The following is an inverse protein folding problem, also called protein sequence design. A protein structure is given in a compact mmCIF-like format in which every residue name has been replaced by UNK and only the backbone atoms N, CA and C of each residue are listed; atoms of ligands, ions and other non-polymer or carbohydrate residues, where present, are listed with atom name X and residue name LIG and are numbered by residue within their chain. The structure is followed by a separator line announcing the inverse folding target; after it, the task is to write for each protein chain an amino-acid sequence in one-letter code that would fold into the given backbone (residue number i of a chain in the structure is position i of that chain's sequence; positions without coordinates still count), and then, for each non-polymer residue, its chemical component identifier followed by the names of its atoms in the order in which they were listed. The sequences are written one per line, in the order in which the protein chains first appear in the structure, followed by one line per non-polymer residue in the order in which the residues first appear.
data_IF_348234851373
#
_entry.id   IF_348234851373
#
_cell.length_a   1.000
_cell.length_b   1.000
_cell.length_c   1.000
_cell.angle_alpha   90.00
_cell.angle_beta   90.00
_cell.angle_gamma   90.00
#
_symmetry.space_group_name_H-M   'P 1'
#
loop_
_entity.id
_entity.type
_entity.pdbx_description
1 polymer ?
#
# COMPACT_ATOMS: atom_id res chain seq x y z
N UNK A 1 -20.07 1.61 9.09
CA UNK A 1 -20.39 0.35 8.19
C UNK A 1 -20.70 -0.79 9.18
N UNK A 2 -21.77 -1.70 8.62
CA UNK A 2 -22.30 -3.07 9.17
C UNK A 2 -21.54 -4.21 8.18
N UNK A 3 -21.63 -5.50 9.08
CA UNK A 3 -21.01 -6.79 8.90
C UNK A 3 -20.85 -7.23 7.42
N UNK A 4 -22.28 -6.65 6.79
CA UNK A 4 -22.81 -6.88 5.25
C UNK A 4 -22.47 -6.00 4.34
N UNK A 5 -21.95 -4.93 4.66
CA UNK A 5 -21.20 -3.78 4.05
C UNK A 5 -19.94 -3.86 3.82
N UNK A 6 -19.07 -4.60 5.07
CA UNK A 6 -17.71 -4.81 5.36
C UNK A 6 -17.78 -5.98 4.03
N UNK A 7 -18.83 -6.97 4.59
CA UNK A 7 -18.58 -8.15 3.56
C UNK A 7 -18.21 -7.56 1.86
N UNK A 8 -19.19 -6.73 1.41
CA UNK A 8 -19.33 -5.80 0.15
C UNK A 8 -18.06 -5.63 -0.01
N UNK A 9 -17.49 -4.92 0.57
CA UNK A 9 -16.55 -4.52 -0.02
C UNK A 9 -15.20 -5.15 -0.04
N UNK A 10 -14.87 -6.16 1.07
CA UNK A 10 -14.01 -6.88 0.51
C UNK A 10 -14.27 -8.02 -0.19
N UNK A 11 -15.71 -8.12 -1.15
CA UNK A 11 -16.18 -9.00 -2.07
C UNK A 11 -15.42 -8.48 -3.42
N UNK A 12 -15.42 -6.97 -3.44
CA UNK A 12 -15.01 -5.60 -4.46
C UNK A 12 -14.28 -5.46 -4.31
N UNK A 13 -13.63 -5.68 -3.13
CA UNK A 13 -11.36 -5.44 -3.53
C UNK A 13 -10.79 -6.79 -4.23
N UNK A 14 -11.29 -8.03 -3.61
CA UNK A 14 -11.09 -9.12 -4.08
C UNK A 14 -11.46 -9.22 -5.52
N UNK A 15 -12.78 -8.75 -5.98
CA UNK A 15 -12.89 -9.01 -7.48
C UNK A 15 -12.22 -8.14 -8.30
N UNK A 16 -11.63 -6.80 -7.83
CA UNK A 16 -10.61 -6.02 -8.30
C UNK A 16 -9.33 -6.98 -8.64
N UNK A 17 -8.44 -7.36 -7.33
CA UNK A 17 -7.19 -8.43 -7.67
C UNK A 17 -7.12 -9.50 -8.52
N UNK A 18 -8.40 -9.87 -9.36
CA UNK A 18 -8.60 -11.21 -9.81
C UNK A 18 -9.00 -10.96 -11.21
N UNK A 19 -9.53 -9.39 -11.39
CA UNK A 19 -10.30 -8.88 -12.61
C UNK A 19 -9.17 -9.13 -14.34
N UNK A 20 -7.70 -9.25 -14.08
CA UNK A 20 -7.10 -9.40 -15.20
C UNK A 20 -6.85 -10.99 -15.52
N UNK A 21 -7.48 -11.78 -14.29
CA UNK A 21 -7.88 -12.91 -14.92
C UNK A 21 -6.26 -14.54 -14.82
N UNK A 22 -5.11 -13.59 -14.24
CA UNK A 22 -4.18 -13.96 -13.83
C UNK A 22 -4.43 -14.62 -12.57
N UNK A 23 -4.55 -15.94 -12.57
CA UNK A 23 -4.33 -16.93 -11.22
C UNK A 23 -3.39 -17.81 -11.46
N UNK A 24 -2.13 -17.11 -10.74
CA UNK A 24 -1.32 -18.07 -10.18
C UNK A 24 -1.62 -18.41 -9.20
N UNK A 25 -1.39 -20.04 -8.61
CA UNK A 25 -1.24 -20.82 -7.54
C UNK A 25 -1.08 -19.99 -6.69
N UNK A 26 0.03 -19.15 -6.25
CA UNK A 26 1.01 -18.39 -5.59
C UNK A 26 -0.06 -17.11 -4.96
N UNK A 27 -1.12 -16.85 -6.05
CA UNK A 27 -1.49 -15.53 -5.81
C UNK A 27 -2.75 -16.31 -4.95
N UNK A 28 -3.27 -17.06 -5.63
CA UNK A 28 -4.56 -17.79 -4.38
C UNK A 28 -4.34 -18.12 -3.32
N UNK A 29 -3.20 -18.92 -2.74
CA UNK A 29 -2.50 -18.98 -1.73
C UNK A 29 -2.67 -18.17 -0.72
N UNK A 30 -1.87 -16.51 -1.17
CA UNK A 30 -1.56 -15.41 -0.55
C UNK A 30 -2.94 -15.19 -0.38
N UNK A 31 -3.73 -14.47 -0.96
CA UNK A 31 -5.40 -14.18 -0.90
C UNK A 31 -5.69 -15.24 0.10
N UNK A 32 -6.04 -16.28 -0.05
CA UNK A 32 -6.19 -17.17 1.33
C UNK A 32 -5.84 -16.59 2.66
N UNK A 33 -4.31 -16.91 2.29
CA UNK A 33 -4.21 -16.64 3.83
C UNK A 33 -3.94 -15.49 4.27
N UNK A 34 -3.96 -14.46 3.54
CA UNK A 34 -4.60 -12.92 3.71
C UNK A 34 -6.33 -12.92 4.12
N UNK A 35 -6.87 -13.26 3.67
CA UNK A 35 -8.35 -13.52 3.96
C UNK A 35 -8.37 -14.33 5.12
N UNK A 36 -7.80 -15.42 5.57
CA UNK A 36 -7.47 -15.97 7.32
C UNK A 36 -7.03 -14.84 7.96
N UNK A 37 -5.60 -14.15 7.87
CA UNK A 37 -5.40 -13.18 8.83
C UNK A 37 -6.49 -12.23 9.32
N UNK A 38 -7.00 -11.07 8.03
CA UNK A 38 -8.17 -10.86 8.11
C UNK A 38 -9.33 -11.13 8.95
N UNK A 39 -9.89 -12.21 8.96
CA UNK A 39 -11.40 -13.05 9.06
C UNK A 39 -11.07 -12.97 10.92
N UNK A 40 -9.82 -12.82 11.37
CA UNK A 40 -10.01 -12.92 13.16
C UNK A 40 -10.97 -12.04 14.00
N UNK A 41 -11.62 -12.71 13.66
CA UNK A 41 -12.92 -12.89 15.06
C UNK A 41 -14.69 -12.20 14.80
N UNK A 42 -14.63 -11.83 12.86
CA UNK A 42 -16.67 -11.35 12.85
C UNK A 42 -16.67 -11.38 11.54
N UNK A 43 -15.51 -11.79 10.55
CA UNK A 43 -15.97 -12.15 9.20
C UNK A 43 -15.63 -13.16 9.04
N UNK A 44 -16.09 -14.58 7.86
CA UNK A 44 -15.55 -15.48 7.42
C UNK A 44 -15.27 -15.06 5.92
N UNK A 45 -13.96 -14.84 5.90
CA UNK A 45 -13.28 -14.00 4.26
C UNK A 45 -13.15 -15.44 3.85
N UNK A 46 -12.93 -16.83 3.92
CA UNK A 46 -13.34 -18.05 3.42
C UNK A 46 -14.58 -17.72 2.20
N UNK A 47 -15.40 -17.36 3.07
CA UNK A 47 -16.87 -17.48 2.29
C UNK A 47 -16.71 -16.15 1.26
N UNK A 48 -15.66 -15.13 1.21
CA UNK A 48 -15.99 -13.97 0.60
C UNK A 48 -14.82 -14.25 -0.54
N UNK A 49 -13.68 -15.10 -0.07
CA UNK A 49 -12.68 -16.05 -1.71
C UNK A 49 -13.48 -16.76 -2.04
N UNK A 50 -14.59 -17.55 -1.67
CA UNK A 50 -15.65 -18.51 -2.43
C UNK A 50 -16.29 -17.71 -3.21
N UNK A 51 -17.18 -17.19 -2.96
CA UNK A 51 -18.20 -16.15 -3.41
C UNK A 51 -17.26 -15.83 -4.84
N UNK A 52 -16.20 -15.16 -5.04
CA UNK A 52 -15.64 -14.61 -6.09
C UNK A 52 -14.78 -15.73 -6.58
N UNK A 53 -14.60 -16.47 -6.25
CA UNK A 53 -13.19 -17.30 -7.37
C UNK A 53 -14.46 -18.78 -6.83
N UNK A 54 -14.93 -19.32 -6.59
CA UNK A 54 -15.44 -20.64 -6.84
C UNK A 54 -16.74 -20.36 -7.02
N UNK A 55 -18.10 -19.58 -6.60
CA UNK A 55 -19.05 -19.28 -7.23
C UNK A 55 -19.06 -18.17 -8.22
N UNK A 56 -18.27 -17.11 -8.48
CA UNK A 56 -18.48 -15.99 -9.56
C UNK A 56 -19.40 -15.38 -9.69
N UNK A 57 -19.64 -14.69 -8.20
CA UNK A 57 -21.16 -13.83 -8.40
C UNK A 57 -20.99 -12.91 -8.85
N UNK A 58 -21.94 -12.25 -9.28
CA UNK A 58 -21.97 -11.17 -10.25
C UNK A 58 -21.93 -9.77 -9.24
N UNK A 59 -21.16 -8.71 -10.38
CA UNK A 59 -21.06 -7.15 -9.46
C UNK A 59 -21.83 -6.88 -8.56
N UNK A 60 -23.20 -6.89 -9.58
CA UNK A 60 -24.71 -6.49 -8.93
C UNK A 60 -24.84 -6.93 -7.68
N UNK A 61 -24.68 -8.59 -7.71
CA UNK A 61 -25.02 -8.28 -5.99
C UNK A 61 -24.03 -8.46 -4.94
N UNK A 62 -22.54 -8.33 -5.52
CA UNK A 62 -21.49 -7.96 -4.44
C UNK A 62 -21.97 -6.41 -4.05
N UNK A 63 -22.16 -5.71 -4.74
CA UNK A 63 -22.60 -4.20 -4.50
C UNK A 63 -23.46 -3.98 -3.50
N UNK A 64 -24.72 -4.65 -3.46
CA UNK A 64 -26.21 -4.44 -3.40
C UNK A 64 -26.11 -4.36 -2.06
N UNK A 65 -25.37 -4.95 -0.94
CA UNK A 65 -24.79 -4.63 0.70
C UNK A 65 -25.16 -2.96 1.00
N UNK A 66 -24.14 -2.29 -0.10
CA UNK A 66 -23.50 -1.01 -0.05
C UNK A 66 -24.83 0.38 -0.65
N UNK A 67 -25.46 0.56 0.63
CA UNK A 67 -26.34 1.23 0.60
C UNK A 67 -26.38 3.08 0.73
N UNK A 68 -25.18 3.25 1.11
CA UNK A 68 -25.04 4.62 1.07
C UNK A 68 -23.96 5.14 0.13
N UNK A 69 -24.39 6.10 -0.49
CA UNK A 69 -23.26 7.09 -1.30
C UNK A 69 -21.70 7.08 -1.10
N UNK A 70 -21.36 7.36 0.30
CA UNK A 70 -20.13 7.07 0.73
C UNK A 70 -19.68 5.82 0.63
N UNK A 71 -19.98 4.55 1.13
CA UNK A 71 -20.05 3.16 1.21
C UNK A 71 -19.59 3.20 -1.03
N UNK A 72 -20.63 3.60 -1.51
CA UNK A 72 -20.49 2.90 -2.58
C UNK A 72 -18.98 3.90 -3.82
N UNK A 73 -19.08 4.62 -3.27
CA UNK A 73 -17.38 5.84 -3.63
C UNK A 73 -16.34 5.40 -3.29
N UNK A 74 -16.38 5.19 -1.56
CA UNK A 74 -15.23 3.94 -1.41
C UNK A 74 -14.83 2.91 -1.46
N UNK A 75 -16.03 2.01 -1.85
CA UNK A 75 -15.86 0.58 -2.56
C UNK A 75 -15.06 0.69 -3.99
N UNK A 76 -15.59 1.85 -4.77
CA UNK A 76 -14.80 2.45 -5.88
C UNK A 76 -13.58 2.49 -5.98
N UNK A 77 -13.22 3.25 -5.26
CA UNK A 77 -12.15 4.02 -5.16
C UNK A 77 -11.00 2.80 -4.63
N UNK A 78 -11.17 1.78 -3.70
CA UNK A 78 -10.51 0.37 -3.57
C UNK A 78 -10.61 -0.24 -4.37
N UNK A 79 -11.42 -0.68 -4.82
CA UNK A 79 -10.59 -1.06 -6.56
C UNK A 79 -10.13 -0.76 -7.78
N UNK A 80 -10.29 0.54 -7.63
CA UNK A 80 -9.24 1.12 -8.09
C UNK A 80 -7.94 1.07 -7.91
N UNK A 81 -7.85 1.33 -6.88
CA UNK A 81 -6.13 1.53 -5.88
C UNK A 81 -5.79 -0.14 -5.84
N UNK A 82 -6.52 -1.33 -5.69
CA UNK A 82 -6.54 -2.56 -6.05
C UNK A 82 -5.91 -3.06 -7.32
N UNK A 83 -6.33 -2.69 -8.65
CA UNK A 83 -6.76 -3.03 -9.78
C UNK A 83 -5.17 -2.05 -10.18
N UNK A 84 -4.70 -0.89 -10.07
CA UNK A 84 -3.55 -0.40 -10.03
C UNK A 84 -2.18 -0.49 -9.41
N UNK A 85 -2.21 -1.72 -8.55
CA UNK A 85 -1.30 -2.09 -7.54
C UNK A 85 0.12 -2.66 -7.81
N UNK A 86 -0.20 -3.11 -8.98
CA UNK A 86 1.49 -4.14 -9.74
C UNK A 86 1.41 -2.74 -11.02
N UNK A 87 1.17 -1.27 -10.87
CA UNK A 87 1.28 -0.41 -11.53
C UNK A 87 1.41 -0.56 -13.17
N UNK A 88 0.42 -1.79 -13.74
CA UNK A 88 -0.39 -2.04 -14.90
C UNK A 88 -0.95 -1.97 -14.90
N UNK A 89 -2.39 -1.45 -15.54
CA UNK A 89 -3.35 -0.95 -16.02
C UNK A 89 -4.17 -1.80 -16.96
N UNK A 90 -4.59 -3.26 -16.80
CA UNK A 90 -5.04 -4.03 -18.10
C UNK A 90 -6.47 -3.67 -18.58
N UNK A 91 -6.36 -4.18 -19.88
CA UNK A 91 -8.18 -4.13 -20.74
C UNK A 91 -8.98 -4.96 -19.55
N UNK A 92 -8.65 -5.89 -19.14
CA UNK A 92 -9.61 -6.72 -18.17
C UNK A 92 -10.10 -5.69 -16.89
N UNK A 93 -8.99 -5.21 -15.90
CA UNK A 93 -9.08 -4.11 -14.80
C UNK A 93 -9.80 -3.11 -15.34
N UNK A 94 -9.98 -2.43 -16.37
CA UNK A 94 -10.49 -1.17 -16.77
C UNK A 94 -11.64 -1.44 -17.49
N UNK A 95 -12.20 -2.65 -17.79
CA UNK A 95 -13.47 -3.30 -17.73
C UNK A 95 -14.39 -3.45 -16.66
N UNK A 96 -13.62 -4.17 -16.14
CA UNK A 96 -14.09 -4.29 -14.60
C UNK A 96 -14.52 -2.93 -13.72
N UNK A 97 -13.51 -2.10 -14.00
CA UNK A 97 -13.93 -0.92 -13.40
C UNK A 97 -14.78 -0.21 -13.82
N UNK A 98 -15.28 -0.11 -15.20
CA UNK A 98 -16.28 0.46 -15.91
C UNK A 98 -17.60 0.01 -15.54
N UNK A 99 -17.24 -1.84 -15.42
CA UNK A 99 -18.96 -2.26 -14.89
C UNK A 99 -19.17 -2.11 -13.39
N UNK A 100 -18.27 -2.22 -12.40
CA UNK A 100 -18.02 -1.81 -10.98
C UNK A 100 -18.56 -0.59 -11.17
N UNK A 101 -18.34 0.89 -11.72
CA UNK A 101 -18.61 1.97 -11.43
C UNK A 101 -20.62 2.36 -11.61
N UNK A 102 -21.01 1.25 -12.88
CA UNK A 102 -22.10 1.23 -13.03
C UNK A 102 -23.21 0.72 -11.91
N UNK A 103 -22.70 -0.49 -11.45
CA UNK A 103 -23.17 -1.03 -10.34
C UNK A 103 -23.19 -0.45 -9.33
N UNK A 104 -21.99 0.11 -8.97
CA UNK A 104 -22.16 1.17 -7.48
C UNK A 104 -23.22 2.50 -7.41
N UNK A 105 -23.55 2.74 -9.14
CA UNK A 105 -23.80 4.47 -9.73
C UNK A 105 -22.87 5.81 -9.40
N UNK A 106 -21.81 5.05 -9.69
CA UNK A 106 -20.34 6.55 -9.65
C UNK A 106 -20.98 7.07 -10.78
N UNK A 107 -20.68 8.50 -10.78
CA UNK A 107 -21.04 9.29 -11.86
C UNK A 107 -19.75 8.62 -12.97
N UNK A 108 -19.80 8.69 -14.59
CA UNK A 108 -18.68 8.47 -15.18
C UNK A 108 -17.52 9.58 -15.44
N UNK A 109 -17.95 10.67 -14.83
CA UNK A 109 -16.72 11.94 -14.59
C UNK A 109 -16.05 11.40 -13.62
N UNK A 110 -16.80 11.17 -12.30
CA UNK A 110 -16.24 10.71 -11.11
C UNK A 110 -14.92 9.34 -11.45
N UNK A 111 -15.58 8.26 -11.67
CA UNK A 111 -15.33 7.34 -12.02
C UNK A 111 -13.78 7.57 -12.82
N UNK A 112 -13.86 8.43 -14.06
CA UNK A 112 -12.55 8.40 -14.52
C UNK A 112 -11.90 9.14 -13.71
N UNK A 113 -11.96 10.49 -13.22
CA UNK A 113 -11.24 10.80 -12.26
C UNK A 113 -10.10 10.38 -11.24
N UNK A 114 -10.79 8.94 -10.55
CA UNK A 114 -10.04 8.46 -9.93
C UNK A 114 -9.22 7.40 -10.62
N UNK A 115 -9.48 7.07 -11.83
CA UNK A 115 -8.94 5.94 -12.60
C UNK A 115 -7.56 7.17 -12.98
N UNK A 116 -8.17 8.28 -13.34
CA UNK A 116 -6.63 9.19 -13.94
C UNK A 116 -5.62 9.50 -12.92
N UNK A 117 -5.98 9.41 -11.75
CA UNK A 117 -5.06 10.01 -10.59
C UNK A 117 -4.41 8.59 -9.75
N UNK A 118 -5.31 6.61 -10.19
CA UNK A 118 -4.45 6.07 -9.99
C UNK A 118 -3.75 6.05 -11.21
N UNK A 119 -3.77 6.26 -12.28
CA UNK A 119 -2.80 6.46 -13.64
C UNK A 119 -1.79 7.11 -13.01
N UNK A 120 -1.59 8.08 -12.94
CA UNK A 120 -0.95 9.52 -12.82
C UNK A 120 -0.26 8.81 -11.34
N UNK A 121 -0.34 8.50 -10.52
CA UNK A 121 0.31 7.59 -9.34
C UNK A 121 1.63 6.73 -9.91
N UNK A 122 1.00 5.78 -10.77
CA UNK A 122 1.23 4.40 -11.52
C UNK A 122 2.41 4.77 -12.53
N UNK A 123 2.15 5.98 -13.25
CA UNK A 123 3.01 6.53 -14.06
C UNK A 123 4.52 7.36 -13.28
N UNK A 124 3.93 7.54 -11.98
CA UNK A 124 4.71 8.57 -11.39
C UNK A 124 5.85 7.39 -10.85
N UNK A 125 5.32 6.20 -10.39
CA UNK A 125 6.21 5.23 -9.49
C UNK A 125 6.86 4.64 -11.32
N UNK A 126 6.69 4.38 -12.58
CA UNK A 126 7.53 3.65 -13.27
C UNK A 126 8.45 4.98 -13.66
N UNK A 127 8.28 6.19 -13.47
CA UNK A 127 9.24 7.02 -14.74
C UNK A 127 10.92 6.87 -14.00
N UNK A 128 11.04 6.33 -12.54
CA UNK A 128 12.32 6.38 -12.32
C UNK A 128 13.22 5.16 -12.50
N UNK A 129 13.09 4.58 -13.67
CA UNK A 129 14.10 3.59 -14.70
C UNK A 129 13.86 2.50 -15.25
N UNK A 130 14.17 2.92 -16.59
CA UNK A 130 14.45 1.75 -17.49
C UNK A 130 15.29 1.49 -17.75
N UNK A 131 16.24 0.83 -16.81
CA UNK A 131 17.52 0.01 -17.55
C UNK A 131 17.91 -1.21 -16.61
N UNK A 132 18.41 -2.45 -17.61
CA UNK A 132 18.51 -3.66 -16.80
C UNK A 132 19.88 -4.63 -17.04
N UNK A 133 20.71 -3.18 -15.88
CA UNK A 133 21.64 -3.55 -16.02
C UNK A 133 21.83 -3.77 -14.41
N UNK A 134 23.00 -4.49 -14.28
CA UNK A 134 23.41 -4.73 -13.24
C UNK A 134 24.22 -3.71 -11.55
N UNK A 135 23.69 -3.10 -10.76
CA UNK A 135 24.18 -1.79 -10.55
C UNK A 135 25.35 -1.93 -10.11
N UNK A 136 26.58 -1.47 -10.96
CA UNK A 136 27.34 -1.27 -10.75
C UNK A 136 28.12 -1.39 -9.40
N UNK A 137 29.16 -1.51 -8.89
CA UNK A 137 29.84 -0.99 -7.57
C UNK A 137 30.06 0.54 -7.46
N UNK A 138 30.07 1.12 -6.32
CA UNK A 138 30.48 2.34 -5.77
C UNK A 138 31.50 2.43 -6.67
N UNK A 139 31.78 3.62 -7.47
CA UNK A 139 33.21 4.12 -7.75
C UNK A 139 34.08 4.10 -6.69
N UNK A 140 35.38 4.06 -7.45
CA UNK A 140 36.47 4.19 -5.98
C UNK A 140 36.62 5.35 -5.82
N UNK A 141 36.39 6.24 -4.33
CA UNK A 141 36.62 7.24 -3.90
C UNK A 141 35.15 7.67 -3.78
N UNK A 142 34.17 6.83 -3.72
CA UNK A 142 32.89 7.60 -3.40
C UNK A 142 32.77 7.98 -1.86
N UNK A 143 32.58 9.45 -1.72
CA UNK A 143 32.03 9.73 -0.30
C UNK A 143 30.79 9.09 0.49
N UNK A 144 31.76 8.07 1.46
CA UNK A 144 30.35 7.89 2.40
C UNK A 144 29.33 9.15 2.74
N UNK A 145 27.61 8.44 3.02
CA UNK A 145 26.91 9.28 3.09
C UNK A 145 26.87 9.82 4.21
N UNK A 146 26.35 10.72 5.22
CA UNK A 146 25.96 11.50 6.57
C UNK A 146 24.98 10.31 6.93
N UNK A 147 25.24 9.67 7.85
CA UNK A 147 24.21 8.45 8.25
C UNK A 147 23.16 8.92 8.78
N UNK A 148 23.51 10.24 9.36
CA UNK A 148 22.25 10.88 10.69
C UNK A 148 21.11 11.95 9.60
N UNK A 149 21.91 12.43 8.60
CA UNK A 149 20.55 12.66 7.20
C UNK A 149 19.75 11.52 7.02
N UNK A 150 20.70 10.74 6.48
CA UNK A 150 19.32 9.03 6.05
C UNK A 150 18.71 8.89 6.72
N UNK A 151 19.01 9.10 8.54
CA UNK A 151 18.29 8.14 9.31
C UNK A 151 16.68 9.77 9.63
N UNK A 152 17.17 10.55 9.16
CA UNK A 152 16.23 11.85 9.40
C UNK A 152 15.04 11.45 7.85
N UNK A 153 15.99 10.89 6.95
CA UNK A 153 15.21 10.91 5.60
C UNK A 153 14.37 9.68 6.02
N UNK A 154 14.91 9.17 6.44
CA UNK A 154 14.09 7.14 6.55
C UNK A 154 12.81 7.75 7.61
N UNK A 155 13.13 8.94 8.80
CA UNK A 155 11.83 9.06 9.91
C UNK A 155 10.90 9.94 8.85
N UNK A 156 11.33 10.98 8.26
CA UNK A 156 10.44 11.66 7.95
C UNK A 156 9.37 10.88 6.76
N UNK A 157 10.16 9.78 5.69
CA UNK A 157 9.45 9.40 4.87
C UNK A 157 8.23 8.55 5.09
N UNK A 158 9.04 8.06 6.78
CA UNK A 158 7.79 7.20 7.45
C UNK A 158 6.75 7.57 8.49
N UNK A 159 6.72 8.83 8.65
CA UNK A 159 5.76 10.40 8.72
C UNK A 159 4.87 10.00 7.78
N UNK A 160 5.62 10.43 6.61
CA UNK A 160 4.82 10.90 5.45
C UNK A 160 3.52 9.46 5.18
N UNK A 161 4.38 8.19 4.97
CA UNK A 161 3.49 7.35 4.79
C UNK A 161 2.36 6.80 5.77
N UNK A 162 2.54 7.28 7.23
CA UNK A 162 1.81 6.77 7.65
C UNK A 162 0.94 7.78 7.78
N UNK A 163 0.63 8.99 7.97
CA UNK A 163 0.03 10.76 7.34
C UNK A 163 -1.23 10.27 6.19
N UNK A 164 0.14 9.11 5.17
CA UNK A 164 -1.08 9.40 4.45
C UNK A 164 -1.91 7.84 4.52
N UNK A 165 -1.57 7.00 5.47
CA UNK A 165 -2.57 6.14 6.05
C UNK A 165 -3.84 6.16 6.50
N UNK A 166 -3.73 7.50 7.49
CA UNK A 166 -4.95 8.60 7.90
C UNK A 166 -6.01 8.86 7.22
N UNK A 167 -5.20 9.43 5.97
CA UNK A 167 -6.17 9.98 4.77
C UNK A 167 -7.67 8.92 4.73
N UNK A 168 -8.72 9.47 4.41
CA UNK A 168 -10.25 8.50 4.18
C UNK A 168 -9.58 8.34 2.60
N UNK A 169 -9.18 8.56 1.62
CA UNK A 169 -9.11 8.19 0.41
C UNK A 169 -8.05 7.26 0.32
N UNK A 170 -8.85 6.67 -0.38
CA UNK A 170 -8.11 5.12 -0.67
C UNK A 170 -7.00 5.07 -1.68
N UNK A 171 -6.50 5.73 -2.60
CA UNK A 171 -5.76 6.64 -3.24
C UNK A 171 -4.88 7.07 -2.74
N UNK A 172 -5.04 7.29 -1.83
CA UNK A 172 -3.38 7.92 -1.04
C UNK A 172 -2.77 7.02 -0.48
N UNK A 173 -3.18 5.73 -0.22
CA UNK A 173 -2.76 4.57 0.12
C UNK A 173 -1.84 3.74 -1.01
N UNK A 174 -2.04 4.35 -1.81
CA UNK A 174 -1.34 3.64 -3.59
C UNK A 174 -0.11 4.33 -3.54
N UNK A 175 0.30 5.39 -2.88
CA UNK A 175 1.52 6.31 -3.09
C UNK A 175 2.49 5.60 -1.75
N UNK A 176 1.97 4.84 -0.70
CA UNK A 176 2.66 4.58 -0.40
C UNK A 176 4.11 3.46 -0.37
N UNK A 177 3.73 2.77 -1.19
CA UNK A 177 4.54 1.60 -2.19
C UNK A 177 5.57 2.41 -3.06
N UNK A 178 4.79 3.09 -3.99
CA UNK A 178 5.98 3.84 -4.15
C UNK A 178 6.62 4.86 -3.99
N UNK A 179 6.69 5.54 -2.81
CA UNK A 179 7.37 6.64 -1.91
C UNK A 179 8.41 5.02 -1.15
N UNK A 180 7.96 4.11 -0.64
CA UNK A 180 9.05 3.23 -0.11
C UNK A 180 10.25 2.88 -1.37
N UNK A 181 9.79 2.67 -2.44
CA UNK A 181 10.75 2.75 -3.50
C UNK A 181 11.87 3.30 -3.90
N UNK A 182 10.88 4.53 -3.50
CA UNK A 182 11.99 5.95 -3.58
C UNK A 182 13.13 6.09 -3.03
N UNK A 183 12.25 5.99 -1.31
CA UNK A 183 13.07 5.77 -0.80
C UNK A 183 14.71 5.07 -0.43
N UNK A 184 13.89 3.58 -1.04
CA UNK A 184 15.32 2.81 -1.35
C UNK A 184 16.10 2.81 -2.33
N UNK A 185 15.80 3.61 -3.47
CA UNK A 185 16.40 4.21 -4.02
C UNK A 185 16.97 5.29 -3.85
N UNK A 186 16.71 6.47 -3.18
CA UNK A 186 17.33 7.45 -2.75
C UNK A 186 18.88 7.15 -1.82
N UNK A 187 18.44 6.04 -0.64
CA UNK A 187 19.12 5.22 0.34
C UNK A 187 20.50 4.27 -0.64
N UNK A 188 20.04 4.07 -1.55
CA UNK A 188 21.60 3.28 -2.72
C UNK A 188 21.90 4.52 -3.33
N UNK A 189 21.37 5.49 -4.35
CA UNK A 189 21.73 6.51 -4.82
C UNK A 189 23.03 7.04 -3.58
N UNK A 190 22.53 7.80 -2.30
CA UNK A 190 23.39 8.02 -1.35
C UNK A 190 24.70 7.26 -1.41
N UNK A 191 24.57 5.59 -1.20
CA UNK A 191 25.77 4.91 -1.18
C UNK A 191 26.32 4.95 -2.29
N UNK A 192 26.05 5.07 -3.50
CA UNK A 192 26.81 5.72 -4.99
C UNK A 192 26.47 4.33 -5.82
N UNK A 193 25.40 3.66 -5.68
CA UNK A 193 24.84 3.09 -6.28
C UNK A 193 23.77 3.44 -7.60
N UNK A 194 24.25 2.74 -8.92
CA UNK A 194 23.66 3.04 -9.83
C UNK A 194 22.06 2.22 -9.89
N UNK A 195 20.57 2.33 -9.50
CA UNK A 195 20.20 1.49 -9.34
C UNK A 195 19.00 1.57 -10.22
N UNK A 196 18.36 0.93 -10.69
CA UNK A 196 17.03 0.70 -11.69
C UNK A 196 15.89 0.30 -10.77
N UNK A 197 14.66 0.62 -11.11
CA UNK A 197 13.29 0.37 -10.33
C UNK A 197 13.63 -0.99 -9.93
N UNK A 198 13.82 -1.89 -11.12
CA UNK A 198 13.76 -3.48 -10.82
C UNK A 198 14.01 -4.09 -10.09
N UNK A 199 15.64 -3.81 -9.78
CA UNK A 199 16.33 -4.72 -8.40
C UNK A 199 15.63 -3.93 -7.13
N UNK A 200 15.37 -2.45 -7.11
CA UNK A 200 14.48 -1.52 -6.14
C UNK A 200 13.31 -2.72 -5.72
N UNK A 201 12.03 -2.87 -6.85
CA UNK A 201 11.01 -3.70 -6.80
C UNK A 201 11.47 -5.08 -6.22
N UNK A 202 12.15 -5.77 -6.25
CA UNK A 202 12.79 -7.52 -6.64
C UNK A 202 13.51 -7.27 -5.07
N UNK A 203 14.35 -5.75 -4.29
CA UNK A 203 14.26 -5.87 -2.73
C UNK A 203 13.22 -5.85 -1.99
N UNK A 204 12.11 -4.69 -2.46
CA UNK A 204 10.72 -4.36 -1.83
C UNK A 204 9.80 -6.13 -1.80
N UNK A 205 10.15 -6.81 -2.80
CA UNK A 205 9.27 -7.80 -2.99
C UNK A 205 9.71 -9.03 -2.23
N UNK A 206 11.27 -9.06 -2.31
CA UNK A 206 12.10 -10.12 -1.30
C UNK A 206 11.56 -9.82 0.34
N UNK A 207 11.30 -8.85 0.90
CA UNK A 207 10.54 -8.71 2.04
C UNK A 207 9.17 -9.14 2.43
N UNK A 208 8.78 -9.62 1.30
CA UNK A 208 6.93 -10.09 1.78
C UNK A 208 6.08 -9.05 1.46
N UNK A 209 6.50 -7.74 1.55
CA UNK A 209 5.81 -6.64 0.65
C UNK A 209 5.48 -6.83 -0.88
N UNK A 210 4.29 -7.91 -0.61
CA UNK A 210 3.52 -8.12 -2.34
C UNK A 210 2.76 -7.13 -2.13
N UNK A 211 2.89 -6.73 -3.53
CA UNK A 211 1.75 -5.38 -4.08
C UNK A 211 0.88 -5.61 -3.68
N UNK A 212 0.02 -6.77 -4.32
CA UNK A 212 -1.49 -6.69 -4.33
C UNK A 212 -1.60 -7.07 -2.71
N UNK A 213 -1.03 -8.40 -2.31
CA UNK A 213 -1.30 -8.61 -1.01
C UNK A 213 -1.55 -7.21 0.37
N UNK A 214 -0.16 -6.42 0.46
CA UNK A 214 -0.34 -5.12 1.03
C UNK A 214 -1.64 -4.25 0.80
N UNK A 215 -1.57 -4.09 -0.46
CA UNK A 215 -3.21 -3.32 -0.31
C UNK A 215 -4.21 -3.80 0.25
N UNK A 216 -4.25 -4.84 0.24
CA UNK A 216 -5.44 -5.32 0.67
C UNK A 216 -5.90 -5.51 2.09
N UNK A 217 -4.61 -5.95 2.66
CA UNK A 217 -3.94 -5.93 4.40
C UNK A 217 -4.39 -4.27 4.87
N UNK A 218 -3.87 -3.56 4.10
CA UNK A 218 -4.08 -2.37 4.59
C UNK A 218 -5.97 -1.60 4.56
N UNK A 219 -5.90 -2.24 3.56
CA UNK A 219 -8.01 -1.84 3.12
C UNK A 219 -8.65 -2.72 4.41
N UNK A 220 -8.12 -4.16 4.45
CA UNK A 220 -9.17 -5.01 5.68
C UNK A 220 -8.29 -4.24 6.90
N UNK A 221 -7.74 -3.40 7.18
CA UNK A 221 -7.08 -3.08 8.39
C UNK A 221 -7.98 -1.83 8.90
N UNK A 222 -7.84 -1.09 7.87
CA UNK A 222 -8.07 0.57 7.78
C UNK A 222 -10.14 0.24 7.88
N UNK A 223 -10.56 -1.03 6.98
CA UNK A 223 -12.00 -1.19 7.25
C UNK A 223 -12.55 -1.87 8.75
N UNK A 224 -11.65 -2.50 9.45
CA UNK A 224 -11.66 -3.14 10.46
C UNK A 224 -10.93 -2.56 11.48
N UNK A 225 -10.75 -1.18 11.55
CA UNK A 225 -10.06 -0.57 12.39
C UNK A 225 -10.69 0.94 12.69
N UNK A 226 -11.75 1.10 11.57
CA UNK A 226 -12.90 2.24 11.24
C UNK A 226 -14.01 1.80 12.25
N UNK A 227 -13.97 0.27 12.44
CA UNK A 227 -15.12 0.01 12.74
C UNK A 227 -15.18 -0.84 14.45
N UNK A 228 -14.06 -0.47 14.73
CA UNK A 228 -13.68 -0.76 16.19
C UNK A 228 -13.40 0.72 16.80
N UNK A 229 -13.64 1.25 15.95
CA UNK A 229 -13.21 2.64 16.60
C UNK A 229 -15.05 3.13 16.80
N UNK A 230 -16.20 3.12 16.13
CA UNK A 230 -17.03 3.33 16.12
C UNK A 230 -18.05 2.53 16.92
N UNK A 231 -17.41 0.92 17.81
CA UNK A 231 -18.29 0.39 18.29
C UNK A 231 -18.13 0.65 19.92
N UNK A 232 -16.58 0.81 19.90
CA UNK A 232 -16.40 1.62 21.40
C UNK A 232 -16.87 2.96 21.68
N UNK A 233 -17.31 3.43 21.19
CA UNK A 233 -18.06 4.50 21.79
C UNK A 233 -16.83 5.57 22.44
N UNK A 234 -17.60 6.89 21.64
CA UNK A 234 -16.61 8.20 21.99
C UNK A 234 -16.22 8.76 21.32
N UNK A 235 -15.97 10.09 21.62
CA UNK A 235 -15.34 10.81 20.40
C UNK A 235 -13.64 10.87 20.72
N UNK A 236 -13.25 10.41 22.08
CA UNK A 236 -11.79 10.61 22.32
C UNK A 236 -11.14 9.01 22.23
N UNK A 237 -12.01 8.12 21.59
CA UNK A 237 -11.56 6.84 21.59
C UNK A 237 -11.00 6.92 19.94
N UNK A 238 -11.58 7.82 19.06
CA UNK A 238 -11.29 7.58 17.59
C UNK A 238 -9.70 7.78 17.15
N UNK A 239 -9.16 8.98 18.21
CA UNK A 239 -8.03 9.17 17.71
C UNK A 239 -7.09 7.82 18.51
N UNK A 240 -7.16 7.37 19.36
CA UNK A 240 -5.74 6.23 19.89
C UNK A 240 -6.11 4.95 18.94
N UNK A 241 -7.34 4.53 18.16
CA UNK A 241 -7.14 3.74 16.84
C UNK A 241 -6.87 3.63 15.51
N UNK A 242 -7.06 5.23 15.28
CA UNK A 242 -6.42 5.14 14.43
C UNK A 242 -5.02 5.25 14.13
N UNK A 243 -4.56 5.69 15.33
CA UNK A 243 -2.76 5.69 15.31
C UNK A 243 -2.37 4.09 15.25
N UNK A 244 -2.84 2.95 15.80
CA UNK A 244 -2.64 1.97 15.60
C UNK A 244 -3.10 0.85 13.88
N UNK A 245 -3.58 1.72 13.47
CA UNK A 245 -3.61 1.26 11.57
C UNK A 245 -2.56 2.33 11.11
N UNK A 246 -2.43 3.54 10.97
CA UNK A 246 -1.11 4.28 10.81
C UNK A 246 0.05 4.16 11.39
N UNK A 247 0.45 3.00 12.43
CA UNK A 247 1.79 2.53 12.92
C UNK A 247 2.49 1.30 11.73
N UNK A 248 1.80 0.55 11.34
CA UNK A 248 2.12 -0.21 10.61
C UNK A 248 2.28 0.37 9.29
N UNK A 249 2.29 1.20 8.32
CA UNK A 249 2.65 2.10 7.67
C UNK A 249 4.57 2.83 7.65
N UNK A 250 3.88 3.31 9.07
CA UNK A 250 4.98 4.09 9.58
C UNK A 250 6.59 3.12 9.75
N UNK A 251 5.78 1.90 10.41
CA UNK A 251 7.32 0.67 10.74
C UNK A 251 7.54 -0.09 9.80
N UNK A 252 6.68 -0.11 8.86
CA UNK A 252 7.26 -0.88 7.21
C UNK A 252 7.89 0.02 6.78
N UNK A 253 7.81 0.66 6.56
CA UNK A 253 8.53 2.46 5.97
C UNK A 253 9.89 2.26 6.88
N UNK A 254 9.68 2.66 7.76
CA UNK A 254 11.41 2.24 9.05
C UNK A 254 12.16 1.53 8.47
N UNK A 255 11.16 0.52 8.95
CA UNK A 255 12.08 -0.93 8.63
C UNK A 255 12.80 -1.34 7.12
N UNK A 256 11.99 -0.94 6.06
CA UNK A 256 12.87 -0.98 4.70
C UNK A 256 13.84 -0.18 4.48
N UNK A 257 13.46 0.93 5.45
CA UNK A 257 14.60 2.36 5.16
C UNK A 257 16.33 1.61 5.84
N UNK A 258 16.07 1.35 7.03
CA UNK A 258 17.18 0.89 7.93
C UNK A 258 17.70 -0.62 7.24
N UNK A 259 16.93 -1.17 6.63
CA UNK A 259 17.57 -2.57 5.93
C UNK A 259 17.80 -2.26 4.63
N UNK A 260 17.39 -0.79 3.76
CA UNK A 260 18.60 -0.67 3.08
C UNK A 260 19.52 -0.01 2.71
N UNK A 261 19.57 0.91 4.19
CA UNK A 261 20.86 1.47 4.47
C UNK A 261 22.33 0.23 5.27
N UNK A 262 21.48 -0.31 5.81
CA UNK A 262 22.06 -1.56 5.86
C UNK A 262 22.81 -2.48 4.74
N UNK A 263 22.07 -2.71 3.97
CA UNK A 263 22.20 -3.80 2.78
C UNK A 263 23.33 -2.99 1.51
N UNK A 264 23.13 -1.55 1.26
CA UNK A 264 24.03 -0.85 0.74
C UNK A 264 24.97 -0.04 1.15
N UNK A 265 24.89 -0.25 2.46
CA UNK A 265 26.29 0.03 3.26
C UNK A 265 27.06 -0.93 3.65
N UNK A 266 26.68 -2.39 3.76
CA UNK A 266 27.14 -3.64 3.95
C UNK A 266 28.23 -3.89 2.27
N UNK A 267 27.53 -3.36 1.37
CA UNK A 267 28.35 -3.99 -0.22
C UNK A 267 26.99 -4.46 -0.65
N UNK A 268 25.80 -4.86 0.03
CA UNK A 268 25.05 -5.95 -1.28
C UNK A 268 25.11 -7.27 -0.67
N UNK A 269 25.40 -7.39 0.48
CA UNK A 269 26.38 -8.28 1.12
C UNK A 269 25.02 -9.73 1.23
N UNK A 270 24.08 -9.28 1.58
CA UNK A 270 22.43 -9.68 2.40
C UNK A 270 21.99 -10.54 1.23
N UNK A 271 21.89 -11.99 1.47
CA UNK A 271 20.78 -12.48 0.27
C UNK A 271 19.52 -12.26 0.83
N UNK A 272 18.71 -12.77 0.05
CA UNK A 272 17.31 -12.87 0.24
C UNK A 272 16.84 -13.76 1.47
N UNK A 273 17.51 -14.52 2.17
CA UNK A 273 16.93 -14.91 3.42
C UNK A 273 17.41 -14.39 4.99
N UNK A 274 18.55 -13.32 4.70
CA UNK A 274 18.98 -13.06 5.78
C UNK A 274 18.60 -11.82 5.57
N UNK A 275 17.73 -10.81 4.18
CA UNK A 275 17.17 -9.65 4.08
C UNK A 275 16.01 -10.16 4.92
N UNK A 276 15.20 -10.89 4.57
CA UNK A 276 13.53 -11.32 5.15
C UNK A 276 14.29 -11.53 6.77
N UNK A 277 15.15 -12.34 7.28
CA UNK A 277 15.64 -12.62 9.08
C UNK A 277 16.21 -10.94 9.42
N UNK A 278 16.15 -9.80 9.11
CA UNK A 278 16.68 -8.70 9.66
C UNK A 278 15.82 -7.50 9.14
N UNK A 279 14.77 -8.11 8.59
CA UNK A 279 13.26 -7.17 8.56
C UNK A 279 12.65 -7.46 9.45
N UNK A 280 12.47 -8.67 10.28
CA UNK A 280 11.32 -8.57 11.40
C UNK A 280 11.77 -7.32 12.77
N UNK A 281 13.10 -8.26 12.74
CA UNK A 281 13.26 -7.02 14.26
C UNK A 281 13.39 -5.31 13.87
N UNK A 282 13.66 -5.30 13.06
CA UNK A 282 13.75 -3.62 12.40
C UNK A 282 12.16 -3.06 12.37
N UNK A 283 11.39 -4.52 11.84
CA UNK A 283 9.65 -3.82 11.97
C UNK A 283 9.24 -3.47 13.69
N UNK A 284 9.77 -4.61 14.61
CA UNK A 284 9.24 -4.10 15.91
C UNK A 284 9.69 -2.92 16.15
N UNK A 285 11.02 -2.65 15.88
CA UNK A 285 11.93 -1.49 16.73
C UNK A 285 11.03 -0.22 15.51
N UNK A 286 10.31 -0.20 14.51
CA UNK A 286 9.74 0.74 13.72
C UNK A 286 8.35 0.65 14.48
N UNK A 287 7.62 -0.23 15.12
CA UNK A 287 6.66 0.10 16.09
C UNK A 287 6.67 0.49 17.17
N UNK A 288 7.82 0.00 18.12
CA UNK A 288 8.09 0.95 19.06
C UNK A 288 8.14 2.30 19.19
N UNK A 289 8.39 2.67 18.10
CA UNK A 289 8.93 4.64 17.63
C UNK A 289 7.30 4.85 17.29
N UNK A 290 6.25 4.98 17.05
CA UNK A 290 5.09 4.66 16.45
C UNK A 290 4.51 5.93 17.97
N UNK A 291 4.55 5.65 18.77
CA UNK A 291 4.12 6.83 19.87
C UNK A 291 4.97 8.08 19.85
N UNK A 292 6.37 8.26 19.52
CA UNK A 292 7.05 8.89 19.30
C UNK A 292 6.69 10.29 18.68
N UNK A 293 6.40 9.66 17.22
CA UNK A 293 5.90 10.46 15.69
C UNK A 293 4.20 11.19 16.11
N UNK A 294 3.69 10.12 16.80
CA UNK A 294 2.33 10.28 16.41
C UNK A 294 1.88 11.89 16.25
N UNK A 295 1.79 12.64 16.97
CA UNK A 295 1.85 13.95 16.53
C UNK A 295 2.03 14.23 15.20
N UNK A 296 3.07 14.18 15.11
CA UNK A 296 3.97 15.05 13.61
C UNK A 296 3.35 14.09 12.31
N UNK A 297 3.09 12.45 12.59
CA UNK A 297 2.14 11.83 11.89
C UNK A 297 0.83 12.74 11.62
N UNK A 298 -0.02 13.29 13.05
CA UNK A 298 -1.49 13.43 12.87
C UNK A 298 -1.04 14.83 11.82
N UNK A 299 -0.30 15.88 12.24
CA UNK A 299 -0.04 16.92 11.70
C UNK A 299 -0.02 17.26 9.90
N UNK A 300 1.03 15.82 9.75
CA UNK A 300 1.10 15.72 8.09
C UNK A 300 0.32 15.33 7.46
N UNK A 301 -0.56 14.34 7.87
CA UNK A 301 -1.98 14.10 7.30
C UNK A 301 -2.86 15.19 7.29
N UNK A 302 -2.92 16.28 7.93
CA UNK A 302 -3.83 17.51 8.11
C UNK A 302 -3.05 18.30 6.77
N UNK A 303 -1.87 18.36 6.57
CA UNK A 303 -0.86 18.97 5.57
C UNK A 303 -1.05 18.47 4.10
N UNK A 304 -0.92 17.48 3.89
CA UNK A 304 -0.91 16.65 2.76
C UNK A 304 -2.11 17.15 1.98
N UNK A 305 -1.22 17.53 0.56
CA UNK A 305 -2.38 17.35 -0.52
C UNK A 305 -2.10 16.07 -1.60
N UNK A 306 -2.88 15.76 -1.94
CA UNK A 306 -3.51 14.38 -2.29
C UNK A 306 -3.01 14.52 -4.20
N UNK A 307 -3.30 15.45 -4.21
CA UNK A 307 -3.38 16.07 -5.60
C UNK A 307 -2.18 16.54 -6.11
N UNK A 308 -0.92 16.45 -5.08
CA UNK A 308 0.40 16.82 -5.42
C UNK A 308 1.09 15.66 -4.94
N UNK A 309 0.42 14.08 -4.57
CA UNK A 309 1.60 13.13 -4.44
C UNK A 309 2.10 12.58 -6.12
N UNK A 310 1.97 12.72 -6.75
CA UNK A 310 2.25 12.14 -8.21
C UNK A 310 3.32 12.92 -8.02
N UNK A 311 3.71 14.00 -7.76
CA UNK A 311 5.01 15.14 -8.02
C UNK A 311 5.80 14.49 -6.92
N UNK A 312 5.07 14.51 -5.81
CA UNK A 312 5.89 14.06 -4.21
C UNK A 312 6.69 12.70 -4.82
N UNK A 313 5.77 11.84 -5.33
CA UNK A 313 6.48 10.88 -5.54
C UNK A 313 7.73 10.81 -6.73
N UNK A 314 7.79 11.63 -8.13
CA UNK A 314 8.67 11.69 -9.10
C UNK A 314 9.93 13.06 -8.33
N UNK A 315 10.00 12.98 -7.13
CA UNK A 315 10.74 13.97 -6.69
C UNK A 315 10.41 15.71 -6.60
N UNK A 316 9.99 16.00 -7.05
CA UNK A 316 8.88 17.23 -6.70
C UNK A 316 9.15 17.98 -5.19
N UNK A 317 10.00 18.99 -5.16
CA UNK A 317 9.68 19.61 -3.32
C UNK A 317 8.10 20.05 -3.39
#
# INVERSE_FOLDING_TARGET
MNDAEIRAFLTVALMAAVADGVNDERERATLKDLAGRLGEGRIDLTDVYDDVLVRKIPITDAVQPLTTTEARRQAYETAVAVAHADGVHSPAEGAFLRDLAAALGVPADEAQAYVGQADALAAAAGVAGASSTEPARPAPGHVMPDVSALDAQIVSASVTNAALELLPESLASMAILPLQVRLVYQIGKAYGYELDQGHIKEFVATLGVGLTGQYLEQFGRKLLGGLLGTVLGGIGSAIGHQTASSGMAFATTWAIGQLAKQYYGGGRTLDAAKLKAAFAPLLEQGQGLIGRYGTEIAERARTIDVRALPALIKGGN
#
